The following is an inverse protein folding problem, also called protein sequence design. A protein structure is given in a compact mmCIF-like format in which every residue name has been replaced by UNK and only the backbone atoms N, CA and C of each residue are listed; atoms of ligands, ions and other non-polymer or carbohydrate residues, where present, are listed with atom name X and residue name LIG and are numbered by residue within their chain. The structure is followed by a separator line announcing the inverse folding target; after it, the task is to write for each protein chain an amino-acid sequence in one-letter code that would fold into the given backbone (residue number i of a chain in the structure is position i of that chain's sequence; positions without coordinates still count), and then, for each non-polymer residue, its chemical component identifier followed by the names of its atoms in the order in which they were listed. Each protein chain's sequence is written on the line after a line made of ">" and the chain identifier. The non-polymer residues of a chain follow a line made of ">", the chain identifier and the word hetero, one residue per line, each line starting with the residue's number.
data_IF_395590997274
#
_entry.id   IF_395590997274
#
_cell.length_a   1.000
_cell.length_b   1.000
_cell.length_c   1.000
_cell.angle_alpha   90.00
_cell.angle_beta   90.00
_cell.angle_gamma   90.00
#
_symmetry.space_group_name_H-M   'P 1'
#
loop_
_entity.id
_entity.type
_entity.pdbx_description
1 polymer ?
#
# COMPACT_ATOMS: atom_id res chain seq x y z
N UNK A 1 17.74 -11.90 -1.00
CA UNK A 1 16.67 -10.94 -1.19
C UNK A 1 17.50 -9.67 -1.37
N UNK A 2 17.46 -9.57 -2.69
CA UNK A 2 17.52 -8.00 -3.63
C UNK A 2 17.12 -6.99 -3.60
N UNK A 3 17.54 -5.74 -2.99
CA UNK A 3 16.85 -4.42 -2.29
C UNK A 3 16.54 -4.14 -4.07
N UNK A 4 15.20 -3.56 -4.23
CA UNK A 4 14.41 -3.55 -5.08
C UNK A 4 14.30 -1.78 -5.06
N UNK A 5 14.07 -1.45 -3.98
CA UNK A 5 13.94 0.33 -3.81
C UNK A 5 15.19 0.57 -2.84
N UNK A 6 16.01 1.70 -2.99
CA UNK A 6 16.58 2.50 -1.63
C UNK A 6 16.71 3.78 -1.51
N UNK A 7 16.05 4.43 -0.68
CA UNK A 7 16.02 5.45 -0.28
C UNK A 7 17.63 6.25 -0.10
N UNK A 8 17.69 7.78 -0.12
CA UNK A 8 18.85 7.69 0.13
C UNK A 8 19.10 9.08 0.80
N UNK A 9 18.72 9.68 2.00
CA UNK A 9 18.79 11.06 2.29
C UNK A 9 17.48 12.26 1.68
N UNK A 10 16.56 11.32 1.64
CA UNK A 10 15.25 12.40 0.32
C UNK A 10 14.49 13.17 1.26
N UNK A 11 14.50 14.32 0.41
CA UNK A 11 13.92 15.22 1.12
C UNK A 11 12.93 16.21 -0.20
N UNK A 12 11.81 16.34 0.27
CA UNK A 12 11.17 17.22 -0.76
C UNK A 12 10.40 18.51 0.36
N UNK A 13 10.40 19.43 -0.82
CA UNK A 13 9.60 21.13 -0.47
C UNK A 13 8.66 21.17 -1.29
N UNK A 14 7.68 21.70 -0.52
CA UNK A 14 6.63 22.30 -1.40
C UNK A 14 7.22 23.93 -1.60
N UNK A 15 6.79 24.52 -2.90
CA UNK A 15 7.22 26.16 -2.89
C UNK A 15 8.15 26.71 -2.56
N UNK A 16 9.12 26.13 -2.53
CA UNK A 16 10.69 26.51 -1.85
C UNK A 16 10.92 28.15 -2.85
N UNK A 17 11.33 28.41 -1.58
CA UNK A 17 11.79 30.02 -1.70
C UNK A 17 10.22 30.74 -1.65
N UNK A 18 8.88 30.58 -1.66
CA UNK A 18 7.68 30.92 -1.61
C UNK A 18 7.58 31.38 -0.07
N UNK A 19 6.47 32.14 0.45
CA UNK A 19 6.17 32.43 1.93
C UNK A 19 5.27 30.68 2.05
N UNK A 20 4.97 30.36 1.18
CA UNK A 20 3.93 28.66 1.69
C UNK A 20 4.95 27.76 1.54
N UNK A 21 6.43 27.66 1.34
CA UNK A 21 7.61 26.91 1.68
C UNK A 21 7.02 25.72 2.58
N UNK A 22 6.82 24.50 2.69
CA UNK A 22 6.47 23.47 3.22
C UNK A 22 7.38 22.06 3.20
N UNK A 23 8.67 21.70 4.00
CA UNK A 23 8.74 20.56 3.93
C UNK A 23 7.87 19.97 4.25
N UNK A 24 7.92 18.53 3.13
CA UNK A 24 6.81 17.34 3.11
C UNK A 24 7.45 16.15 3.58
N UNK A 25 8.84 16.06 2.98
CA UNK A 25 9.68 15.01 3.60
C UNK A 25 11.29 15.59 3.89
N UNK A 26 11.84 14.93 4.87
CA UNK A 26 12.95 15.33 5.60
C UNK A 26 13.79 14.09 5.68
N UNK A 27 15.14 14.32 4.91
CA UNK A 27 15.67 13.29 5.38
C UNK A 27 15.98 11.55 5.14
N UNK A 28 14.63 11.04 4.34
CA UNK A 28 14.64 9.88 4.82
C UNK A 28 15.46 8.86 3.94
N UNK A 29 15.61 7.97 4.64
CA UNK A 29 16.78 6.79 3.85
C UNK A 29 16.26 5.52 4.93
N UNK A 30 15.96 4.66 3.60
CA UNK A 30 15.44 3.49 3.81
C UNK A 30 15.75 2.15 2.55
N UNK A 31 15.81 0.94 2.87
CA UNK A 31 15.51 -0.01 1.63
C UNK A 31 14.62 -1.35 2.03
N UNK A 32 13.39 -1.12 0.93
CA UNK A 32 12.84 -2.28 0.36
C UNK A 32 13.17 -3.34 -0.33
N UNK A 33 12.71 -4.65 0.68
CA UNK A 33 13.08 -5.75 -0.40
C UNK A 33 12.42 -6.44 -1.65
N UNK A 34 12.93 -6.84 -2.46
CA UNK A 34 11.90 -7.28 -3.47
C UNK A 34 11.06 -8.37 -2.91
N UNK A 35 9.54 -8.48 -2.91
CA UNK A 35 8.46 -9.65 -2.26
C UNK A 35 8.39 -8.58 -1.08
N UNK A 36 8.74 -7.97 -0.36
CA UNK A 36 8.05 -7.26 0.58
C UNK A 36 6.33 -6.61 0.50
N UNK A 37 5.63 -6.71 1.47
CA UNK A 37 4.27 -6.03 1.10
C UNK A 37 4.68 -5.54 2.85
N UNK A 38 5.05 -3.75 2.20
CA UNK A 38 5.17 -2.51 3.24
C UNK A 38 4.17 -2.03 3.21
N UNK A 39 3.59 -1.95 4.39
CA UNK A 39 2.42 -1.01 5.31
C UNK A 39 2.89 0.54 5.51
N UNK A 40 2.34 1.33 4.57
CA UNK A 40 3.10 2.87 4.85
C UNK A 40 1.57 3.57 6.01
N UNK A 41 2.36 4.04 6.95
CA UNK A 41 1.52 4.73 8.44
C UNK A 41 1.86 5.53 8.57
N UNK A 42 0.92 7.17 9.12
CA UNK A 42 1.23 8.04 9.96
C UNK A 42 0.29 9.12 9.92
N UNK A 43 -0.20 10.13 10.76
CA UNK A 43 -1.10 10.83 10.61
C UNK A 43 -1.25 12.12 8.39
N UNK A 44 -2.25 12.20 8.66
CA UNK A 44 -2.69 13.48 7.56
C UNK A 44 -1.44 14.43 7.45
N UNK A 45 -1.33 14.34 6.62
CA UNK A 45 -0.08 15.47 6.26
C UNK A 45 1.55 15.08 7.10
N UNK A 46 1.68 14.15 7.31
CA UNK A 46 2.96 13.54 7.81
C UNK A 46 4.14 13.48 6.39
N UNK A 47 3.46 13.60 5.03
CA UNK A 47 4.54 13.04 4.25
C UNK A 47 4.30 12.07 3.06
N UNK A 48 3.71 10.75 3.87
CA UNK A 48 2.96 9.71 3.02
C UNK A 48 2.88 9.53 1.62
N UNK A 49 2.01 10.16 1.18
CA UNK A 49 1.45 10.78 -0.41
C UNK A 49 2.69 11.36 -1.04
N UNK A 50 3.54 12.22 -0.51
CA UNK A 50 4.59 12.93 -1.07
C UNK A 50 6.03 11.79 -1.27
N UNK A 51 5.96 10.92 -0.33
CA UNK A 51 6.76 10.22 -0.61
C UNK A 51 6.90 8.62 -1.90
N UNK A 52 5.20 8.57 -1.56
CA UNK A 52 5.42 7.57 -2.48
C UNK A 52 5.22 8.08 -3.92
N UNK A 53 4.89 9.55 -4.01
CA UNK A 53 5.09 10.11 -5.46
C UNK A 53 6.43 10.03 -6.17
N UNK A 54 7.66 10.33 -5.22
CA UNK A 54 8.68 10.28 -5.63
C UNK A 54 9.11 9.06 -5.74
N UNK A 55 8.76 7.72 -5.01
CA UNK A 55 9.13 6.30 -5.51
C UNK A 55 8.84 6.34 -6.70
N UNK A 56 7.39 6.86 -7.51
CA UNK A 56 7.04 6.65 -8.92
C UNK A 56 7.74 7.65 -10.04
N UNK A 57 8.45 8.59 -9.84
CA UNK A 57 9.02 9.93 -10.28
C UNK A 57 8.23 10.51 -10.65
N UNK A 58 7.01 10.54 -9.94
CA UNK A 58 5.92 11.54 -10.28
C UNK A 58 6.89 13.49 -9.54
N UNK A 59 7.21 13.46 -8.38
CA UNK A 59 8.10 14.15 -7.58
C UNK A 59 9.01 14.19 -7.68
N UNK A 60 9.71 15.03 -8.17
CA UNK A 60 11.43 15.44 -7.91
C UNK A 60 12.09 15.26 -6.71
N UNK A 61 13.22 14.55 -5.93
CA UNK A 61 13.40 14.95 -4.54
C UNK A 61 14.27 16.31 -4.78
N UNK A 62 13.85 17.07 -3.95
CA UNK A 62 15.23 18.34 -3.58
C UNK A 62 16.17 18.14 -3.43
N UNK A 63 16.31 16.72 -2.14
CA UNK A 63 17.67 16.53 -1.99
C UNK A 63 17.83 15.40 -1.51
N UNK A 64 18.87 14.49 -2.10
CA UNK A 64 18.91 12.83 -1.78
C UNK A 64 18.52 12.11 -3.38
N UNK A 65 18.16 10.87 -2.88
CA UNK A 65 18.45 10.13 -4.42
C UNK A 65 17.45 8.83 -3.61
N UNK A 66 16.40 8.14 -5.06
CA UNK A 66 15.61 7.04 -4.90
C UNK A 66 16.19 6.42 -5.91
N UNK A 67 16.91 4.88 -5.57
CA UNK A 67 17.36 4.12 -6.50
C UNK A 67 16.19 3.24 -6.51
N UNK A 68 15.85 2.55 -7.88
CA UNK A 68 15.44 1.46 -8.17
C UNK A 68 16.52 0.50 -9.02
N UNK A 69 16.31 -1.13 -8.40
CA UNK A 69 17.48 -1.54 -9.07
C UNK A 69 19.51 -1.34 -8.42
N UNK A 70 19.23 -0.84 -7.30
CA UNK A 70 20.35 -0.17 -7.74
C UNK A 70 20.92 1.53 -8.47
N UNK A 71 19.68 2.07 -9.44
CA UNK A 71 19.93 2.99 -9.98
C UNK A 71 19.19 3.77 -10.13
N UNK A 72 19.77 5.48 -9.45
CA UNK A 72 19.29 6.50 -9.40
C UNK A 72 17.90 6.71 -10.73
N UNK A 73 16.63 6.50 -10.03
CA UNK A 73 15.12 7.05 -11.25
C UNK A 73 16.07 8.34 -11.98
N UNK A 74 16.29 9.05 -11.07
CA UNK A 74 16.66 10.67 -11.42
C UNK A 74 18.21 10.58 -12.54
N UNK A 75 18.33 10.06 -12.95
CA UNK A 75 20.21 10.01 -13.61
C UNK A 75 19.93 9.90 -14.95
N UNK A 76 18.81 9.86 -15.68
CA UNK A 76 18.49 10.02 -17.42
C UNK A 76 16.59 10.06 -17.08
N UNK A 77 16.47 12.04 -16.74
CA UNK A 77 15.26 12.07 -16.82
C UNK A 77 14.24 12.45 -17.52
N UNK A 78 14.79 11.89 -18.97
CA UNK A 78 13.77 11.65 -20.45
C UNK A 78 13.41 10.36 -19.93
N UNK A 79 13.81 9.23 -19.52
CA UNK A 79 13.26 8.05 -19.08
C UNK A 79 12.54 7.24 -17.95
N UNK A 80 12.55 8.78 -17.46
CA UNK A 80 11.37 8.07 -16.09
C UNK A 80 10.25 8.06 -15.97
N UNK A 81 9.86 7.79 -17.70
CA UNK A 81 8.47 7.37 -18.03
C UNK A 81 8.91 5.50 -17.96
N UNK A 82 10.00 5.05 -18.27
CA UNK A 82 9.90 3.65 -17.65
C UNK A 82 10.15 3.20 -16.32
N UNK A 83 10.29 4.33 -14.99
CA UNK A 83 10.34 3.99 -13.91
C UNK A 83 8.83 3.92 -13.60
N UNK A 84 8.05 4.66 -14.00
CA UNK A 84 6.57 4.48 -13.77
C UNK A 84 5.58 3.04 -14.35
N UNK A 85 6.56 2.71 -15.17
CA UNK A 85 5.74 1.42 -15.72
C UNK A 85 6.65 0.07 -14.42
N UNK A 86 7.67 0.63 -14.02
CA UNK A 86 8.49 -0.46 -12.92
C UNK A 86 7.59 -0.54 -11.64
N UNK A 87 7.43 0.96 -11.19
CA UNK A 87 6.91 1.36 -10.30
C UNK A 87 5.55 1.88 -10.17
N UNK A 88 4.45 1.47 -10.39
CA UNK A 88 2.95 1.19 -11.14
C UNK A 88 1.90 2.12 -9.59
N UNK A 89 1.80 3.07 -9.67
CA UNK A 89 1.08 3.79 -8.74
C UNK A 89 -0.71 4.28 -8.95
N UNK A 90 -1.03 3.37 -8.10
CA UNK A 90 -2.48 3.41 -7.39
C UNK A 90 -2.92 4.81 -6.58
N UNK A 91 -3.68 6.04 -7.00
CA UNK A 91 -3.42 7.37 -6.37
C UNK A 91 -5.03 6.80 -5.12
N UNK A 92 -5.27 7.99 -4.38
CA UNK A 92 -6.41 7.85 -3.69
C UNK A 92 -7.67 8.51 -4.73
N UNK A 93 -8.50 7.87 -4.36
CA UNK A 93 -9.90 7.74 -5.29
C UNK A 93 -9.43 7.58 -6.79
N UNK A 94 -8.97 6.03 -6.85
CA UNK A 94 -8.32 6.26 -8.48
C UNK A 94 -9.38 6.21 -9.44
N UNK A 95 -11.18 5.81 -8.73
CA UNK A 95 -12.41 5.34 -9.68
C UNK A 95 -12.44 6.65 -10.74
N UNK A 96 -11.77 7.93 -10.36
CA UNK A 96 -11.53 9.26 -10.85
C UNK A 96 -11.14 9.77 -12.39
N UNK A 97 -10.37 8.35 -12.26
CA UNK A 97 -9.15 8.55 -13.14
C UNK A 97 -9.25 7.67 -14.60
N UNK A 98 -10.92 7.20 -14.19
CA UNK A 98 -11.58 6.09 -15.18
C UNK A 98 -12.02 7.33 -16.67
N UNK A 99 -11.50 7.07 -18.03
CA UNK A 99 -11.73 8.02 -19.13
C UNK A 99 -11.94 7.36 -20.43
N UNK A 100 -11.74 6.23 -20.59
CA UNK A 100 -12.16 5.64 -21.87
C UNK A 100 -13.65 5.12 -21.65
N UNK A 101 -13.96 4.98 -23.04
CA UNK A 101 -15.23 4.36 -24.05
C UNK A 101 -15.49 3.14 -22.78
N UNK A 102 -14.72 2.11 -22.84
CA UNK A 102 -14.93 0.78 -22.08
C UNK A 102 -14.03 0.19 -21.16
N UNK A 103 -14.31 -0.07 -20.31
CA UNK A 103 -13.62 -1.16 -18.84
C UNK A 103 -12.12 -1.48 -19.51
N UNK A 104 -12.51 -2.22 -20.98
CA UNK A 104 -11.40 -3.18 -21.04
C UNK A 104 -10.39 -2.09 -21.70
N UNK A 105 -10.56 -0.67 -22.46
CA UNK A 105 -9.94 -0.04 -22.83
C UNK A 105 -9.19 0.92 -21.85
N UNK A 106 -9.77 0.78 -20.76
CA UNK A 106 -9.36 1.96 -19.50
C UNK A 106 -8.09 0.81 -19.17
N UNK A 107 -8.47 -0.51 -18.90
CA UNK A 107 -7.38 -1.26 -18.35
C UNK A 107 -5.88 -1.68 -19.25
N UNK A 108 -6.64 -1.64 -20.49
CA UNK A 108 -5.19 -2.12 -21.82
C UNK A 108 -4.51 -0.61 -21.90
N UNK A 109 -5.01 0.72 -21.50
CA UNK A 109 -4.20 1.99 -22.05
C UNK A 109 -2.58 1.66 -21.17
N UNK A 110 -2.82 1.51 -20.15
CA UNK A 110 -0.97 1.51 -19.61
C UNK A 110 -0.13 0.17 -20.19
N UNK A 111 -0.86 -0.85 -20.63
CA UNK A 111 -0.31 -1.82 -20.89
C UNK A 111 0.33 -1.76 -22.23
N UNK A 112 -0.65 -0.83 -22.85
CA UNK A 112 -0.29 -0.79 -24.48
C UNK A 112 1.00 0.54 -24.47
N UNK A 113 0.63 1.68 -23.54
CA UNK A 113 1.87 2.30 -23.34
C UNK A 113 3.14 1.71 -23.18
N UNK A 114 3.38 0.80 -21.92
CA UNK A 114 4.28 -0.19 -22.34
C UNK A 114 4.80 -0.83 -23.62
N UNK A 115 3.88 -1.25 -24.16
CA UNK A 115 4.17 -1.42 -25.94
C UNK A 115 3.70 -2.65 -26.26
N UNK A 116 2.73 -3.46 -24.79
CA UNK A 116 2.08 -4.74 -25.27
C UNK A 116 1.03 -4.52 -26.38
N UNK A 117 0.66 -5.26 -27.32
CA UNK A 117 -0.18 -5.72 -28.40
C UNK A 117 -0.77 -7.06 -28.36
N UNK A 118 -1.77 -7.13 -29.12
CA UNK A 118 -2.57 -8.44 -29.79
C UNK A 118 -2.86 -9.13 -28.38
N UNK A 119 -2.28 -10.86 -28.81
CA UNK A 119 -2.49 -11.57 -27.37
C UNK A 119 -2.20 -11.48 -25.98
N UNK A 120 -0.89 -11.02 -26.14
CA UNK A 120 -0.22 -10.36 -24.85
C UNK A 120 -1.10 -9.23 -23.93
N UNK A 121 -1.82 -8.10 -24.95
CA UNK A 121 -2.44 -7.16 -24.35
C UNK A 121 -3.80 -7.40 -23.78
N UNK A 122 -4.02 -8.43 -24.77
CA UNK A 122 -5.49 -9.38 -23.39
C UNK A 122 -5.60 -10.07 -22.74
N UNK A 123 -4.29 -10.72 -22.99
CA UNK A 123 -4.16 -11.69 -21.94
C UNK A 123 -3.88 -10.92 -20.20
N UNK A 124 -2.98 -9.03 -20.56
CA UNK A 124 -2.84 -8.61 -19.08
C UNK A 124 -3.74 -8.13 -19.01
N UNK A 125 -4.64 -7.81 -19.63
CA UNK A 125 -6.13 -6.77 -19.17
C UNK A 125 -6.92 -7.86 -18.28
N UNK A 126 -6.97 -9.14 -19.08
CA UNK A 126 -7.63 -10.33 -18.53
C UNK A 126 -7.11 -10.98 -17.03
N UNK A 127 -6.00 -10.82 -16.83
CA UNK A 127 -5.36 -11.43 -16.05
C UNK A 127 -5.31 -10.22 -14.66
N UNK A 128 -5.28 -9.07 -15.34
CA UNK A 128 -5.49 -7.77 -14.16
C UNK A 128 -6.91 -7.95 -14.28
N UNK A 129 -7.63 -7.68 -14.74
CA UNK A 129 -9.00 -7.92 -13.87
C UNK A 129 -9.81 -9.17 -13.27
N UNK A 130 -9.27 -10.38 -13.50
CA UNK A 130 -8.92 -11.52 -12.77
C UNK A 130 -8.66 -11.15 -11.31
N UNK A 131 -7.48 -10.68 -11.38
CA UNK A 131 -6.59 -10.02 -9.58
C UNK A 131 -7.73 -9.38 -9.23
N UNK A 132 -8.27 -8.57 -9.78
CA UNK A 132 -9.31 -7.37 -8.59
C UNK A 132 -10.25 -7.83 -9.20
N UNK A 133 -10.80 -9.10 -9.28
CA UNK A 133 -12.22 -9.76 -9.21
C UNK A 133 -12.95 -8.66 -10.10
N UNK A 134 -12.94 -8.35 -11.53
CA UNK A 134 -13.79 -7.84 -11.89
C UNK A 134 -14.18 -8.71 -12.89
N UNK A 135 -15.78 -8.64 -12.89
CA UNK A 135 -16.12 -10.15 -13.94
C UNK A 135 -16.11 -9.70 -15.30
N UNK A 136 -15.50 -10.80 -16.07
CA UNK A 136 -15.36 -10.63 -17.60
C UNK A 136 -16.15 -9.61 -18.32
N UNK A 137 -17.49 -9.82 -17.95
CA UNK A 137 -18.95 -9.08 -18.30
C UNK A 137 -18.98 -8.05 -18.07
N UNK A 138 -17.79 -7.14 -17.80
CA UNK A 138 -17.95 -5.87 -17.43
C UNK A 138 -17.08 -4.97 -18.50
N UNK A 139 -16.00 -5.62 -18.83
CA UNK A 139 -15.28 -5.09 -19.75
C UNK A 139 -15.70 -4.60 -20.85
N UNK A 140 -16.79 -4.86 -21.37
CA UNK A 140 -17.34 -4.27 -22.71
C UNK A 140 -18.21 -3.08 -21.88
N UNK A 141 -18.46 -2.93 -20.92
CA UNK A 141 -19.65 -1.85 -20.02
C UNK A 141 -18.36 -0.25 -20.41
N UNK A 142 -19.26 0.70 -20.41
CA UNK A 142 -18.68 1.97 -20.45
C UNK A 142 -17.94 1.98 -18.44
N UNK A 143 -17.05 2.64 -18.32
CA UNK A 143 -16.40 2.86 -16.72
C UNK A 143 -17.72 3.15 -16.56
N UNK A 144 -18.16 4.32 -16.77
CA UNK A 144 -19.52 5.01 -16.24
C UNK A 144 -20.67 4.81 -15.69
N UNK A 145 -20.84 3.16 -16.70
CA UNK A 145 -22.14 2.32 -16.06
C UNK A 145 -21.82 1.37 -14.93
N UNK A 146 -20.29 1.41 -14.36
CA UNK A 146 -20.14 0.63 -12.86
C UNK A 146 -20.50 1.34 -11.58
N UNK A 147 -20.63 0.43 -10.53
CA UNK A 147 -20.44 0.67 -8.85
C UNK A 147 -19.29 1.30 -8.89
N UNK A 148 -19.29 2.62 -7.75
CA UNK A 148 -17.91 2.63 -7.54
C UNK A 148 -16.81 1.70 -6.98
N UNK A 149 -16.91 1.00 -6.56
CA UNK A 149 -16.49 -0.33 -6.46
C UNK A 149 -15.89 -1.12 -7.23
N UNK A 150 -16.60 -1.16 -8.10
CA UNK A 150 -15.96 -1.78 -9.42
C UNK A 150 -15.19 -0.82 -10.64
N UNK A 151 -15.75 0.38 -10.68
CA UNK A 151 -14.77 1.35 -10.79
C UNK A 151 -13.59 1.64 -10.52
N UNK A 152 -13.09 1.27 -8.99
CA UNK A 152 -11.78 1.37 -8.18
C UNK A 152 -10.87 -0.08 -8.72
N UNK A 153 -12.01 -1.15 -8.89
CA UNK A 153 -11.33 -2.32 -9.10
C UNK A 153 -10.68 -2.48 -10.36
N UNK A 154 -11.63 -1.64 -11.51
CA UNK A 154 -10.93 -1.72 -12.62
C UNK A 154 -9.70 -0.42 -13.06
N UNK A 155 -9.40 0.85 -12.17
CA UNK A 155 -8.52 1.65 -11.97
C UNK A 155 -7.36 0.99 -11.82
N UNK A 156 -7.44 0.10 -10.43
CA UNK A 156 -6.46 -0.67 -10.21
C UNK A 156 -5.68 -1.70 -11.08
N UNK A 157 -6.87 -2.50 -11.73
CA UNK A 157 -6.36 -3.22 -12.67
C UNK A 157 -5.62 -2.68 -14.04
N UNK A 158 -5.93 -1.45 -14.39
CA UNK A 158 -5.24 -0.90 -15.21
C UNK A 158 -3.54 -0.82 -14.78
N UNK A 159 -3.37 -0.24 -13.60
CA UNK A 159 -1.66 -0.62 -12.75
C UNK A 159 -1.36 -1.63 -13.18
N UNK A 160 -2.33 -2.56 -12.44
CA UNK A 160 -1.21 -4.08 -12.70
C UNK A 160 -1.76 -4.81 -13.84
N UNK A 161 -1.87 -4.33 -14.88
CA UNK A 161 -1.83 -4.69 -16.09
C UNK A 161 -0.58 -4.07 -16.98
N UNK A 162 0.30 -3.32 -15.89
CA UNK A 162 1.24 -2.90 -16.59
C UNK A 162 2.49 -3.82 -16.18
N UNK A 163 2.01 -4.61 -15.52
CA UNK A 163 2.79 -5.41 -14.63
C UNK A 163 4.26 -5.13 -13.85
N UNK A 164 3.80 -4.32 -13.09
CA UNK A 164 4.86 -3.50 -12.28
C UNK A 164 5.58 -4.44 -11.38
N UNK A 165 6.97 -3.79 -11.25
CA UNK A 165 7.93 -4.87 -9.97
C UNK A 165 7.64 -4.19 -8.83
N UNK A 166 7.39 -2.75 -8.76
CA UNK A 166 6.64 -2.27 -7.26
C UNK A 166 4.95 -1.72 -7.65
N UNK A 167 3.92 -2.46 -7.21
CA UNK A 167 2.90 -1.78 -6.90
C UNK A 167 2.83 -0.08 -5.59
N UNK A 168 2.36 1.03 -5.79
CA UNK A 168 2.18 1.86 -4.80
C UNK A 168 0.88 1.75 -4.60
N UNK A 169 0.40 1.90 -3.44
CA UNK A 169 -1.61 1.61 -3.55
C UNK A 169 -1.57 3.11 -2.52
N UNK A 170 -2.04 4.06 -2.80
CA UNK A 170 -2.33 5.14 -1.71
C UNK A 170 -3.61 5.44 -1.46
N UNK A 171 -4.20 4.51 -0.14
CA UNK A 171 -5.51 4.42 0.07
C UNK A 171 -6.57 3.88 -0.47
N UNK A 172 -6.01 2.61 -1.26
CA UNK A 172 -7.09 2.07 -2.03
C UNK A 172 -8.94 1.52 -1.29
N UNK A 173 -8.49 1.88 0.18
CA UNK A 173 -9.39 1.06 0.70
C UNK A 173 -10.57 2.23 1.44
N UNK A 174 -10.11 3.43 0.79
CA UNK A 174 -10.93 4.66 1.47
C UNK A 174 -12.11 5.14 0.93
N UNK A 175 -13.23 4.95 1.41
CA UNK A 175 -14.84 5.18 0.89
C UNK A 175 -15.39 3.65 1.34
N UNK A 176 -14.88 2.69 0.73
CA UNK A 176 -15.26 1.39 0.53
C UNK A 176 -15.76 0.87 1.92
N UNK A 177 -17.16 0.20 2.08
CA UNK A 177 -17.61 -0.83 3.01
C UNK A 177 -16.95 -1.84 3.37
N UNK A 178 -16.75 -2.58 4.85
CA UNK A 178 -16.52 -3.40 5.46
C UNK A 178 -16.00 -4.66 4.57
N UNK A 179 -17.13 -5.21 3.75
CA UNK A 179 -17.31 -5.97 2.69
C UNK A 179 -16.04 -5.30 1.18
N UNK A 180 -16.22 -4.88 0.77
CA UNK A 180 -15.71 -3.86 -0.05
C UNK A 180 -14.58 -4.43 0.36
N UNK A 181 -13.98 -3.68 1.22
CA UNK A 181 -12.26 -3.43 1.63
C UNK A 181 -12.05 -4.92 1.99
N UNK A 182 -12.34 -5.72 2.92
CA UNK A 182 -11.95 -7.08 2.73
C UNK A 182 -11.73 -7.49 1.79
N UNK A 183 -12.43 -7.99 0.77
CA UNK A 183 -12.60 -8.13 -0.99
C UNK A 183 -11.38 -7.43 -1.33
N UNK A 184 -11.10 -6.40 -1.51
CA UNK A 184 -10.01 -5.75 -2.25
C UNK A 184 -9.00 -6.03 -1.86
N UNK A 185 -8.62 -5.69 -0.17
CA UNK A 185 -7.02 -6.47 0.75
C UNK A 185 -6.97 -7.98 0.21
N UNK A 186 -8.18 -9.03 0.27
CA UNK A 186 -7.17 -10.57 -0.18
C UNK A 186 -6.92 -10.67 -1.46
N UNK A 187 -7.90 -9.63 -2.67
CA UNK A 187 -7.01 -9.59 -3.85
C UNK A 187 -5.68 -8.95 -3.98
N UNK A 188 -5.85 -7.89 -3.34
CA UNK A 188 -4.40 -7.48 -3.78
C UNK A 188 -3.08 -8.29 -3.12
N UNK A 189 -3.47 -9.30 -1.78
CA UNK A 189 -2.23 -9.86 -1.05
C UNK A 189 -2.20 -11.10 -2.17
N UNK A 190 -3.43 -11.80 -3.07
CA UNK A 190 -3.67 -12.75 -3.79
C UNK A 190 -2.51 -12.12 -5.02
N UNK A 191 -2.72 -10.82 -5.38
CA UNK A 191 -1.92 -10.48 -6.31
C UNK A 191 -0.12 -10.55 -5.79
N UNK A 192 -0.14 -10.02 -4.66
CA UNK A 192 1.17 -9.63 -4.32
C UNK A 192 2.28 -11.52 -4.30
N UNK A 193 1.28 -12.65 -3.39
CA UNK A 193 1.79 -13.65 -3.64
C UNK A 193 1.61 -14.50 -4.85
N UNK A 194 1.13 -14.16 -5.36
CA UNK A 194 1.00 -15.21 -6.69
C UNK A 194 2.41 -14.79 -7.91
N UNK A 195 2.12 -13.30 -8.24
CA UNK A 195 3.13 -12.74 -8.54
C UNK A 195 5.18 -12.34 -8.19
N UNK A 196 4.56 -12.56 -6.93
CA UNK A 196 6.13 -12.26 -6.34
C UNK A 196 6.60 -10.98 -6.37
N UNK A 197 5.61 -9.81 -6.61
CA UNK A 197 5.74 -8.14 -6.34
C UNK A 197 6.17 -7.74 -5.46
N UNK A 198 7.08 -6.08 -4.94
CA UNK A 198 7.14 -5.98 -3.95
C UNK A 198 5.46 -4.73 -3.72
N UNK A 199 5.06 -4.80 -2.89
CA UNK A 199 3.75 -4.18 -2.27
C UNK A 199 3.62 -2.94 -1.55
N UNK A 200 3.76 -1.98 -1.81
CA UNK A 200 3.22 -0.43 -1.07
C UNK A 200 2.56 -0.35 -0.39
N UNK A 201 1.22 -0.41 0.58
CA UNK A 201 0.26 -0.09 1.09
C UNK A 201 -0.07 1.00 1.73
N UNK A 202 -0.24 1.86 1.52
CA UNK A 202 -0.63 3.16 2.73
C UNK A 202 -2.29 3.46 2.92
N UNK A 203 -2.47 3.02 4.18
CA UNK A 203 -3.68 3.12 4.75
C UNK A 203 -3.78 3.43 6.27
N UNK A 204 -4.83 4.05 6.70
CA UNK A 204 -5.23 4.98 7.82
C UNK A 204 -5.72 3.63 9.06
N UNK A 205 -6.15 2.51 7.92
CA UNK A 205 -6.44 1.73 9.06
C UNK A 205 -5.22 0.44 9.67
N UNK A 206 -5.31 0.72 11.05
CA UNK A 206 -4.14 -0.16 11.76
C UNK A 206 -4.58 -1.56 11.07
N UNK A 207 -5.83 -1.90 10.96
CA UNK A 207 -6.17 -3.63 11.16
C UNK A 207 -5.89 -3.68 9.53
N UNK A 208 -6.03 -3.31 8.65
CA UNK A 208 -5.58 -3.41 7.49
C UNK A 208 -3.96 -3.96 7.34
N UNK A 209 -3.44 -2.84 8.08
CA UNK A 209 -1.97 -3.03 7.58
C UNK A 209 -1.20 -4.17 8.84
N UNK A 210 -1.85 -4.46 10.07
CA UNK A 210 -1.85 -5.69 10.84
C UNK A 210 -1.88 -6.63 10.06
N UNK A 211 -2.99 -7.01 9.17
CA UNK A 211 -3.28 -7.74 8.70
C UNK A 211 -2.26 -8.73 7.45
N UNK A 212 -1.61 -7.73 6.74
CA UNK A 212 -1.26 -7.84 5.63
C UNK A 212 -0.22 -7.49 5.35
N UNK A 213 0.56 -6.60 6.11
CA UNK A 213 2.38 -6.02 5.76
C UNK A 213 3.18 -7.03 6.73
N UNK A 214 4.09 -7.07 5.85
CA UNK A 214 5.48 -7.92 6.77
C UNK A 214 5.91 -6.56 7.54
N UNK A 215 6.85 -5.70 7.18
CA UNK A 215 6.79 -4.16 7.57
C UNK A 215 6.37 -3.19 7.39
N UNK A 216 6.73 -1.86 8.22
CA UNK A 216 5.96 -0.72 8.62
C UNK A 216 6.88 0.37 8.22
N UNK A 217 6.17 1.56 7.71
CA UNK A 217 6.81 2.36 7.19
C UNK A 217 6.11 3.34 8.15
N UNK A 218 6.65 3.91 9.32
CA UNK A 218 5.73 5.02 9.95
C UNK A 218 6.52 6.68 9.53
N UNK A 219 5.64 7.35 9.17
CA UNK A 219 5.97 8.54 9.04
C UNK A 219 5.60 9.52 9.67
N UNK A 220 6.04 10.37 10.07
CA UNK A 220 6.18 11.23 10.75
C UNK A 220 6.48 13.14 10.82
N UNK A 221 5.87 13.98 10.74
CA UNK A 221 6.07 15.12 10.57
C UNK A 221 7.11 15.46 9.44
N UNK A 222 6.99 14.36 8.08
CA UNK A 222 8.07 14.70 7.38
C UNK A 222 9.20 13.23 7.31
N UNK A 223 9.26 12.90 8.43
CA UNK A 223 10.44 12.04 9.03
C UNK A 223 10.06 10.87 8.73
N UNK A 224 11.06 10.00 8.90
CA UNK A 224 10.82 8.36 8.86
C UNK A 224 10.94 8.08 10.64
N UNK A 225 9.98 7.74 11.07
CA UNK A 225 9.92 7.93 12.72
C UNK A 225 10.36 5.83 12.88
N UNK A 226 9.69 4.67 12.10
CA UNK A 226 10.30 3.54 11.84
C UNK A 226 10.11 2.74 10.94
N UNK A 227 11.05 2.00 10.46
CA UNK A 227 10.87 0.69 9.59
C UNK A 227 11.02 -0.34 9.93
N UNK A 228 10.03 -1.36 10.93
CA UNK A 228 10.50 -2.36 11.11
C UNK A 228 9.34 -3.58 10.97
N UNK A 229 9.82 -4.90 11.31
CA UNK A 229 8.37 -5.83 11.35
C UNK A 229 7.46 -5.42 11.58
N UNK A 230 6.18 -5.92 11.34
CA UNK A 230 4.49 -4.81 11.77
C UNK A 230 4.44 -5.90 13.15
N UNK A 231 4.90 -6.66 13.66
CA UNK A 231 4.47 -7.12 15.59
C UNK A 231 5.14 -6.06 15.80
N UNK A 232 6.80 -5.87 15.42
CA UNK A 232 7.49 -4.48 16.30
C UNK A 232 7.07 -3.42 16.43
N UNK A 233 6.52 -3.06 15.47
CA UNK A 233 6.07 -1.86 15.20
C UNK A 233 4.89 -1.47 16.31
N UNK A 234 3.62 -2.25 16.11
CA UNK A 234 2.93 -2.59 17.12
C UNK A 234 3.04 -2.85 18.28
N UNK A 235 3.63 -3.66 18.59
CA UNK A 235 4.36 -3.96 20.21
C UNK A 235 4.80 -1.96 20.79
N UNK A 236 4.96 -1.39 20.09
CA UNK A 236 5.41 0.11 20.87
C UNK A 236 4.26 1.69 20.78
N UNK A 237 3.02 0.39 21.08
CA UNK A 237 1.94 1.61 20.94
C UNK A 237 1.78 3.11 21.81
N UNK A 238 2.65 2.90 22.90
CA UNK A 238 2.42 4.37 23.57
C UNK A 238 3.63 5.08 22.68
N UNK A 239 4.49 4.52 21.59
CA UNK A 239 5.67 5.63 20.89
C UNK A 239 4.71 5.91 19.76
N UNK A 240 3.89 4.92 18.98
CA UNK A 240 3.00 5.11 18.21
C UNK A 240 1.60 6.63 18.43
N UNK A 241 1.31 6.32 19.80
CA UNK A 241 0.51 7.33 20.14
C UNK A 241 1.01 8.60 20.49
N UNK A 242 2.33 8.91 20.61
CA UNK A 242 2.92 10.09 20.58
C UNK A 242 2.77 10.55 19.44
N UNK A 243 2.57 9.98 18.28
CA UNK A 243 2.69 10.28 16.59
C UNK A 243 1.53 10.65 16.51
N UNK A 244 0.29 10.05 17.30
CA UNK A 244 -1.35 10.49 16.76
C UNK A 244 -1.76 9.00 16.46
N UNK A 245 -0.57 8.26 16.31
CA UNK A 245 -1.22 6.76 16.00
C UNK A 245 -1.88 5.49 16.77
N UNK A 246 -2.60 4.71 16.24
CA UNK A 246 -2.94 3.56 17.07
C UNK A 246 -2.24 2.41 16.79
N UNK A 247 -2.49 1.33 17.76
CA UNK A 247 -2.39 0.13 17.42
C UNK A 247 -3.92 -0.09 16.82
N UNK A 248 -3.36 -1.44 16.71
CA UNK A 248 -5.55 -2.25 16.39
C UNK A 248 -6.23 -2.65 17.40
N UNK A 249 -7.33 -2.65 16.91
CA UNK A 249 -8.12 -2.84 18.60
C UNK A 249 -7.93 -3.88 19.41
N UNK A 250 -7.90 -5.02 18.59
CA UNK A 250 -7.25 -6.27 19.04
C UNK A 250 -6.18 -6.53 20.32
N UNK A 251 -5.15 -5.54 19.32
CA UNK A 251 -3.56 -5.76 20.14
C UNK A 251 -4.37 -4.77 21.34
N UNK A 252 -5.10 -3.69 21.42
CA UNK A 252 -4.98 -2.99 22.93
C UNK A 252 -6.39 -3.95 23.83
N UNK A 253 -6.75 -5.19 23.07
CA UNK A 253 -6.93 -5.71 24.19
C UNK A 253 -6.60 -6.48 24.94
N UNK A 254 -6.10 -7.24 23.92
CA UNK A 254 -4.69 -8.33 24.37
C UNK A 254 -3.64 -7.35 25.11
N UNK A 255 -2.82 -6.49 25.40
CA UNK A 255 -2.30 -5.70 26.06
C UNK A 255 -2.97 -5.29 27.30
N UNK A 256 -4.50 -4.86 27.13
CA UNK A 256 -5.13 -4.51 28.68
C UNK A 256 -5.22 -5.62 29.35
N UNK A 257 -5.60 -7.02 29.05
CA UNK A 257 -5.69 -8.25 29.59
C UNK A 257 -4.64 -8.49 30.17
N UNK A 258 -3.20 -8.45 29.58
CA UNK A 258 -2.34 -8.71 30.28
C UNK A 258 -1.82 -7.93 31.37
N UNK A 259 -1.99 -6.37 31.23
CA UNK A 259 -1.96 -5.62 32.48
C UNK A 259 -2.96 -6.00 33.58
N UNK A 260 -4.12 -6.65 33.34
CA UNK A 260 -5.04 -7.32 34.45
C UNK A 260 -4.43 -8.68 35.20
N UNK A 261 -2.66 -9.45 34.64
CA UNK A 261 -2.60 -10.43 34.89
C UNK A 261 -2.91 -11.66 34.34
N UNK A 262 -3.78 -11.53 33.06
CA UNK A 262 -3.46 -12.60 32.20
C UNK A 262 -2.61 -13.06 31.11
N UNK A 263 -1.94 -14.24 31.54
CA UNK A 263 -0.97 -14.83 30.81
C UNK A 263 -1.71 -14.98 29.24
N UNK A 264 -1.36 -13.79 28.46
CA UNK A 264 -1.83 -13.34 27.16
C UNK A 264 -0.70 -13.41 26.27
N UNK A 265 -0.48 -13.98 25.15
CA UNK A 265 1.02 -13.65 24.08
C UNK A 265 1.21 -12.00 23.43
N UNK A 266 2.36 -11.49 23.96
CA UNK A 266 2.40 -10.10 23.14
C UNK A 266 2.47 -10.03 21.52
N UNK A 267 2.19 -9.55 20.72
CA UNK A 267 1.95 -8.74 19.31
C UNK A 267 0.90 -9.30 18.47
N UNK A 268 0.16 -9.78 19.27
CA UNK A 268 -1.56 -10.83 18.67
C UNK A 268 -2.19 -8.99 17.73
N UNK A 269 -2.26 -9.18 16.45
CA UNK A 269 -2.46 -8.40 15.47
C UNK A 269 -3.91 -8.20 15.14
N UNK A 270 -4.55 -10.04 15.35
CA UNK A 270 -5.70 -9.89 14.29
C UNK A 270 -6.62 -10.93 15.52
N UNK A 271 -7.78 -10.74 15.38
CA UNK A 271 -8.63 -11.44 15.90
C UNK A 271 -8.63 -13.11 16.12
N UNK A 272 -8.23 -13.58 14.58
CA UNK A 272 -8.19 -14.93 15.05
C UNK A 272 -6.59 -14.98 15.60
N UNK A 273 -5.82 -14.52 16.08
CA UNK A 273 -4.38 -14.83 16.50
C UNK A 273 -5.37 -14.26 18.18
N UNK A 274 -6.01 -13.64 18.23
CA UNK A 274 -6.80 -13.27 19.57
C UNK A 274 -7.26 -14.62 20.08
N UNK A 275 -8.66 -14.50 19.25
CA UNK A 275 -8.98 -15.93 19.48
C UNK A 275 -8.38 -17.58 19.40
N UNK A 276 -7.38 -17.58 18.83
CA UNK A 276 -6.40 -19.04 19.24
C UNK A 276 -5.61 -19.08 20.59
N UNK A 277 -5.28 -17.47 21.10
CA UNK A 277 -4.91 -17.69 22.58
C UNK A 277 -5.65 -17.34 23.29
N UNK A 278 -6.37 -16.77 23.48
CA UNK A 278 -8.17 -17.14 24.79
C UNK A 278 -8.63 -18.54 24.83
N UNK A 279 -8.85 -18.62 23.05
CA UNK A 279 -9.76 -20.40 23.53
C UNK A 279 -8.76 -21.46 25.10
N UNK A 280 -7.92 -21.34 24.37
CA UNK A 280 -6.92 -22.55 25.81
C UNK A 280 -7.29 -21.81 27.40
N UNK A 281 -7.35 -20.88 27.42
CA UNK A 281 -7.78 -19.89 28.79
C UNK A 281 -8.90 -20.01 29.17
N UNK A 282 -10.28 -20.21 28.36
CA UNK A 282 -11.68 -20.12 28.30
C UNK A 282 -11.56 -21.81 28.66
N UNK A 283 -11.55 -22.81 28.02
CA UNK A 283 -11.36 -23.80 28.64
C UNK A 283 -10.95 -24.41 30.09
N UNK A 284 -9.47 -23.95 30.08
CA UNK A 284 -9.13 -24.30 31.34
C UNK A 284 -9.75 -23.70 32.90
N UNK A 285 -10.41 -22.57 32.24
CA UNK A 285 -11.48 -21.67 34.06
C UNK A 285 -12.68 -22.43 33.62
N UNK A 286 -13.14 -23.17 32.61
CA UNK A 286 -14.38 -23.75 32.90
C UNK A 286 -15.41 -23.13 32.47
N UNK A 287 -15.31 -21.81 32.02
CA UNK A 287 -16.32 -20.77 31.44
C UNK A 287 -16.82 -20.63 30.30
N UNK A 288 -16.64 -21.81 29.22
CA UNK A 288 -17.16 -22.19 27.77
C UNK A 288 -18.65 -23.00 28.22
N UNK A 289 -19.90 -22.54 27.37
CA UNK A 289 -20.89 -22.87 27.68
C UNK A 289 -21.15 -24.34 26.65
#
# INVERSE_FOLDING_TARGET
>A
MSCVLELKNLSFVYGKGTPFEKRAVDNVSLQITQGELVGVIGHTGSGKSTLMQMLNGLLRPAEGQVLLDGRDIWEQPKKIREVRFKVGMVFQYPEYQLFEETVYKDIAFGAQNRGLEGEALDRAVRDAADFTGLKPSLLEKSPFDLSGGEKRRAAIAGVIAMDPEVLVLDEPTAGLDPMGREVLLSQITRYHKECHNTVLLVSHSMEDIARVADRIIVMNKGKLAMFEPTKEVFRRGDELSRYGLKVPQITNIMQALRRRGFDVPEGVLTVDEAFDALLPLLQKEGKLW
#
